data_IF_767302283056
#
_entry.id   IF_767302283056
#
_cell.length_a   1.000
_cell.length_b   1.000
_cell.length_c   1.000
_cell.angle_alpha   90.00
_cell.angle_beta   90.00
_cell.angle_gamma   90.00
#
_symmetry.space_group_name_H-M   'P 1'
#
loop_
_entity.id
_entity.type
_entity.pdbx_description
1 polymer ?
#
# COMPACT_ATOMS: atom_id res chain seq x y z
N UNK A 1 39.81 18.81 -44.81
CA UNK A 1 38.71 18.50 -44.36
C UNK A 1 38.30 18.39 -43.19
N UNK A 2 37.84 19.08 -42.58
CA UNK A 2 37.48 19.04 -41.16
C UNK A 2 36.03 18.22 -40.94
N UNK A 3 35.64 16.99 -41.08
CA UNK A 3 34.76 16.52 -41.03
C UNK A 3 34.03 17.33 -39.87
N UNK A 4 32.58 17.53 -40.17
CA UNK A 4 32.13 18.72 -38.69
C UNK A 4 31.86 17.23 -37.82
N UNK A 5 32.32 17.34 -36.40
CA UNK A 5 32.39 16.59 -35.39
C UNK A 5 30.94 17.11 -34.42
N UNK A 6 30.54 18.07 -34.68
CA UNK A 6 29.12 18.45 -34.14
C UNK A 6 28.07 18.47 -34.84
N UNK A 7 27.52 17.69 -36.30
CA UNK A 7 26.61 17.39 -36.64
C UNK A 7 26.72 16.52 -36.72
N UNK A 8 27.94 15.25 -36.21
CA UNK A 8 27.99 13.69 -36.15
C UNK A 8 27.24 13.46 -34.53
N UNK A 9 27.38 14.33 -33.96
CA UNK A 9 26.85 13.95 -32.24
C UNK A 9 25.85 14.33 -32.15
N UNK A 10 24.90 14.79 -32.71
CA UNK A 10 23.85 15.87 -32.92
C UNK A 10 22.94 14.64 -33.47
N UNK A 11 23.01 14.08 -34.70
CA UNK A 11 22.69 13.07 -35.26
C UNK A 11 22.45 11.49 -34.52
N UNK A 12 23.49 11.22 -33.61
CA UNK A 12 23.85 10.36 -32.90
C UNK A 12 23.19 10.18 -31.50
N UNK A 13 23.16 11.23 -31.14
CA UNK A 13 21.91 11.76 -29.86
C UNK A 13 20.30 11.70 -29.97
N UNK A 14 19.84 11.97 -31.65
CA UNK A 14 18.59 11.70 -32.03
C UNK A 14 18.64 10.71 -32.15
N UNK A 15 19.15 9.51 -32.75
CA UNK A 15 19.11 8.41 -32.68
C UNK A 15 18.87 7.54 -31.69
N UNK A 16 19.37 7.93 -30.70
CA UNK A 16 19.45 7.09 -29.39
C UNK A 16 18.37 7.48 -28.63
N UNK A 17 17.72 8.68 -28.24
CA UNK A 17 16.58 9.45 -27.70
C UNK A 17 15.82 8.08 -28.58
N UNK A 18 15.49 8.08 -29.46
CA UNK A 18 14.42 7.17 -30.47
C UNK A 18 14.70 6.20 -30.44
N UNK A 19 15.63 5.59 -29.90
CA UNK A 19 16.13 3.85 -30.07
C UNK A 19 15.68 3.38 -28.41
N UNK A 20 15.73 4.40 -27.41
CA UNK A 20 15.59 4.16 -25.84
C UNK A 20 13.93 4.01 -26.28
N UNK A 21 13.51 5.34 -26.42
CA UNK A 21 11.86 5.67 -26.47
C UNK A 21 10.63 4.53 -27.01
N UNK A 22 11.56 3.80 -28.05
CA UNK A 22 10.96 2.21 -28.74
C UNK A 22 11.10 0.92 -27.83
N UNK A 23 12.47 0.85 -27.47
CA UNK A 23 12.51 0.29 -26.08
C UNK A 23 11.56 0.53 -25.27
N UNK A 24 11.66 1.45 -24.75
CA UNK A 24 10.08 1.67 -23.18
C UNK A 24 9.31 1.61 -23.23
N UNK A 25 8.29 1.72 -24.84
CA UNK A 25 7.36 1.92 -25.44
C UNK A 25 7.12 0.29 -25.38
N UNK A 26 8.11 -0.62 -25.53
CA UNK A 26 7.96 -2.00 -25.33
C UNK A 26 8.00 -2.58 -24.33
N UNK A 27 8.69 -2.05 -23.28
CA UNK A 27 8.33 -2.36 -21.80
C UNK A 27 7.02 -1.85 -21.71
N UNK A 28 6.29 -1.02 -21.89
CA UNK A 28 5.13 -0.47 -21.38
C UNK A 28 4.05 -1.89 -22.02
N UNK A 29 4.51 -2.19 -22.89
CA UNK A 29 3.40 -3.33 -23.30
C UNK A 29 3.89 -4.92 -23.38
N UNK A 30 5.06 -5.09 -22.35
CA UNK A 30 5.18 -6.21 -22.46
C UNK A 30 6.12 -6.71 -22.88
N UNK A 31 6.24 -6.24 -24.40
CA UNK A 31 7.32 -6.38 -25.52
C UNK A 31 8.24 -7.19 -25.42
N UNK A 32 8.67 -7.75 -24.40
CA UNK A 32 10.47 -7.68 -24.24
C UNK A 32 10.91 -8.10 -25.08
N UNK A 33 10.78 -8.94 -26.38
CA UNK A 33 11.76 -9.17 -27.36
C UNK A 33 11.85 -8.64 -28.23
N UNK A 34 11.01 -7.68 -28.84
CA UNK A 34 11.28 -6.46 -29.48
C UNK A 34 12.13 -5.90 -28.72
N UNK A 35 11.74 -5.05 -27.28
CA UNK A 35 12.55 -4.19 -26.58
C UNK A 35 14.50 -4.80 -26.63
N UNK A 36 14.05 -6.15 -26.43
CA UNK A 36 16.20 -7.04 -26.49
C UNK A 36 16.21 -6.18 -27.74
N UNK A 37 15.71 -6.48 -29.11
CA UNK A 37 16.25 -6.01 -30.44
C UNK A 37 16.48 -5.01 -30.51
N UNK A 38 15.51 -4.23 -30.36
CA UNK A 38 15.96 -2.67 -30.43
C UNK A 38 17.34 -1.95 -29.51
N UNK A 39 17.45 -2.94 -28.09
CA UNK A 39 19.00 -2.18 -27.45
C UNK A 39 20.14 -2.59 -28.12
N UNK A 40 19.76 -3.65 -28.75
CA UNK A 40 21.41 -4.45 -29.05
C UNK A 40 21.19 -3.77 -30.46
N UNK A 41 20.81 -3.31 -31.27
CA UNK A 41 20.69 -2.49 -32.18
C UNK A 41 20.92 -1.37 -32.19
N UNK A 42 20.88 -0.64 -31.11
CA UNK A 42 21.38 0.65 -30.66
C UNK A 42 22.93 0.70 -29.93
N UNK A 43 22.63 -0.38 -29.66
CA UNK A 43 24.30 -0.56 -29.06
C UNK A 43 25.67 -0.59 -30.11
N UNK A 44 25.27 -1.35 -31.59
CA UNK A 44 25.53 -1.62 -32.79
C UNK A 44 26.13 -0.11 -32.86
N UNK A 45 25.26 0.58 -32.63
CA UNK A 45 25.86 2.32 -32.94
C UNK A 45 26.59 2.95 -32.26
N UNK A 46 26.11 3.00 -30.88
CA UNK A 46 26.77 3.18 -29.65
C UNK A 46 27.27 2.63 -28.95
N UNK A 47 28.66 1.98 -28.88
CA UNK A 47 28.88 1.02 -28.33
C UNK A 47 29.14 1.05 -27.08
N UNK A 48 28.93 0.20 -25.66
CA UNK A 48 29.40 0.73 -24.47
C UNK A 48 28.44 1.82 -23.89
N UNK A 49 27.57 2.03 -24.30
CA UNK A 49 26.22 3.30 -23.66
C UNK A 49 26.13 2.68 -22.27
N UNK A 50 26.08 2.98 -20.92
CA UNK A 50 25.81 2.27 -20.03
C UNK A 50 24.94 2.31 -19.93
N UNK A 51 23.45 3.13 -20.22
CA UNK A 51 21.90 3.46 -20.02
C UNK A 51 21.60 2.20 -21.55
N UNK A 52 22.00 1.92 -22.22
CA UNK A 52 21.18 0.81 -23.23
C UNK A 52 21.63 -0.11 -22.95
N UNK A 53 23.03 -0.31 -22.21
CA UNK A 53 23.52 -1.60 -21.36
C UNK A 53 22.36 -2.45 -20.31
N UNK A 54 22.03 -1.23 -19.38
CA UNK A 54 21.13 -1.86 -18.47
C UNK A 54 19.62 -1.70 -18.85
N UNK A 55 19.51 -1.11 -19.98
CA UNK A 55 18.13 -1.66 -20.87
C UNK A 55 18.17 -2.67 -21.41
N UNK A 56 19.17 -3.16 -22.24
CA UNK A 56 19.12 -4.41 -22.63
C UNK A 56 19.39 -5.42 -21.57
N UNK A 57 19.83 -5.78 -20.20
CA UNK A 57 19.62 -6.67 -19.00
C UNK A 57 18.47 -6.67 -18.58
N UNK A 58 17.67 -5.22 -18.98
CA UNK A 58 16.46 -5.60 -17.77
C UNK A 58 15.30 -6.03 -18.87
N UNK A 59 15.18 -5.97 -20.61
CA UNK A 59 14.84 -6.84 -21.90
C UNK A 59 15.14 -7.64 -21.33
N UNK A 60 16.29 -8.42 -21.59
CA UNK A 60 16.62 -10.11 -21.31
C UNK A 60 15.86 -10.74 -19.73
N UNK A 61 16.08 -9.70 -18.62
CA UNK A 61 15.01 -10.04 -17.51
C UNK A 61 13.80 -10.80 -17.77
N UNK A 62 13.26 -9.54 -18.09
CA UNK A 62 12.15 -9.49 -18.52
C UNK A 62 11.25 -10.62 -19.04
N UNK A 63 12.40 -10.55 -20.39
CA UNK A 63 11.98 -11.68 -21.52
C UNK A 63 11.69 -13.23 -20.40
N UNK A 64 12.83 -12.96 -20.53
CA UNK A 64 12.87 -14.88 -20.02
C UNK A 64 11.39 -15.10 -18.44
N UNK A 65 10.90 -14.29 -17.38
CA UNK A 65 10.19 -14.06 -17.10
C UNK A 65 8.63 -14.20 -17.84
N UNK A 66 8.71 -13.52 -18.65
CA UNK A 66 7.08 -13.44 -19.72
C UNK A 66 7.14 -14.75 -19.78
N UNK A 67 7.73 -15.56 -20.88
CA UNK A 67 7.99 -17.05 -20.90
C UNK A 67 7.37 -17.96 -20.19
N UNK A 68 8.06 -17.66 -18.33
CA UNK A 68 6.82 -18.15 -17.69
C UNK A 68 5.93 -17.81 -17.14
N UNK A 69 5.88 -16.51 -17.44
CA UNK A 69 4.08 -16.30 -17.13
C UNK A 69 2.94 -16.98 -17.65
N UNK A 70 3.81 -17.22 -19.69
CA UNK A 70 2.37 -17.86 -20.08
C UNK A 70 2.21 -18.91 -19.68
N UNK A 71 2.76 -20.01 -19.33
CA UNK A 71 3.12 -21.07 -18.55
C UNK A 71 2.26 -21.60 -17.22
N UNK A 72 2.32 -20.64 -16.87
CA UNK A 72 1.37 -20.06 -15.25
C UNK A 72 -0.47 -20.29 -15.96
N UNK A 73 -1.85 -21.23 -15.73
CA UNK A 73 -2.59 -21.41 -15.81
C UNK A 73 -3.51 -20.82 -15.28
N UNK A 74 -3.41 -20.63 -14.01
CA UNK A 74 -4.34 -20.27 -13.34
C UNK A 74 -3.80 -18.39 -12.91
N UNK A 75 -4.87 -17.45 -13.08
CA UNK A 75 -4.64 -16.26 -13.25
C UNK A 75 -4.46 -15.37 -11.53
N UNK A 76 -4.72 -16.14 -10.85
CA UNK A 76 -4.11 -15.24 -9.74
C UNK A 76 -2.54 -16.41 -9.07
N UNK A 77 -2.48 -17.36 -9.41
CA UNK A 77 -0.59 -17.41 -9.48
C UNK A 77 0.14 -16.71 -10.28
N UNK A 78 -0.46 -16.20 -11.72
CA UNK A 78 0.11 -15.28 -12.21
C UNK A 78 0.17 -14.03 -11.93
N UNK A 79 -0.86 -13.60 -11.25
CA UNK A 79 -0.92 -12.15 -10.62
C UNK A 79 0.65 -12.06 -9.56
N UNK A 80 0.30 -13.33 -8.52
CA UNK A 80 1.54 -13.66 -7.46
C UNK A 80 2.79 -13.72 -8.03
N UNK A 81 3.37 -13.84 -9.06
CA UNK A 81 4.14 -14.33 -10.48
C UNK A 81 4.56 -12.85 -10.36
N UNK A 82 3.97 -12.22 -10.47
CA UNK A 82 4.50 -11.09 -11.44
C UNK A 82 5.15 -9.83 -9.99
N UNK A 83 4.41 -9.64 -8.91
CA UNK A 83 4.79 -9.03 -8.33
C UNK A 83 6.15 -9.62 -7.34
N UNK A 84 6.24 -11.05 -6.97
CA UNK A 84 7.17 -11.75 -6.59
C UNK A 84 8.84 -11.72 -7.42
N UNK A 85 8.31 -11.64 -8.70
CA UNK A 85 9.50 -11.20 -9.67
C UNK A 85 9.95 -9.75 -9.88
N UNK A 86 9.04 -8.87 -9.85
CA UNK A 86 9.13 -7.70 -9.82
C UNK A 86 9.71 -7.25 -8.43
N UNK A 87 9.44 -7.61 -7.42
CA UNK A 87 10.18 -7.42 -6.05
C UNK A 87 11.65 -8.24 -5.93
N UNK A 88 11.98 -9.57 -6.12
CA UNK A 88 13.59 -10.10 -6.88
C UNK A 88 13.87 -9.11 -7.69
N UNK A 89 13.05 -7.83 -8.84
CA UNK A 89 13.89 -7.33 -10.08
C UNK A 89 14.30 -6.27 -9.32
N UNK A 90 13.44 -5.28 -8.28
CA UNK A 90 13.91 -3.88 -7.25
C UNK A 90 14.97 -4.31 -6.56
N UNK A 91 14.83 -5.58 -5.75
CA UNK A 91 15.57 -5.66 -3.98
C UNK A 91 17.28 -6.14 -4.83
N UNK A 92 17.14 -6.91 -6.01
CA UNK A 92 18.37 -7.66 -5.70
C UNK A 92 18.71 -7.39 -7.54
N UNK A 93 17.98 -7.23 -8.60
CA UNK A 93 18.79 -6.94 -9.75
C UNK A 93 19.11 -5.58 -10.49
N UNK A 94 18.09 -4.72 -9.89
CA UNK A 94 18.45 -2.73 -9.77
C UNK A 94 19.88 -2.64 -9.03
N UNK A 95 20.12 -3.55 -8.18
CA UNK A 95 21.44 -3.17 -7.19
C UNK A 95 22.59 -3.74 -8.51
N UNK A 96 22.41 -4.15 -8.88
CA UNK A 96 23.83 -4.45 -10.11
C UNK A 96 23.51 -3.86 -11.09
N UNK A 97 23.10 -2.95 -11.56
CA UNK A 97 23.07 -1.87 -12.53
C UNK A 97 23.80 -0.88 -11.75
N UNK A 98 24.66 -0.59 -13.53
CA UNK A 98 25.69 0.78 -13.26
C UNK A 98 24.86 2.14 -13.18
N UNK A 99 23.77 2.12 -14.22
CA UNK A 99 22.81 2.82 -14.54
C UNK A 99 21.65 2.48 -14.46
N UNK A 100 20.81 3.09 -13.67
CA UNK A 100 18.83 2.82 -13.33
C UNK A 100 18.17 3.43 -14.80
N UNK A 101 18.03 3.29 -15.51
CA UNK A 101 16.95 3.56 -16.84
C UNK A 101 15.62 4.29 -16.16
N UNK A 102 15.58 5.01 -15.44
CA UNK A 102 14.57 5.46 -14.82
C UNK A 102 12.40 5.33 -15.72
N UNK A 103 13.13 5.74 -17.19
CA UNK A 103 11.76 5.77 -17.75
C UNK A 103 11.53 4.41 -17.99
N UNK A 104 12.66 3.35 -18.71
CA UNK A 104 12.21 2.38 -18.61
C UNK A 104 11.64 1.37 -17.50
N UNK A 105 12.39 1.74 -16.22
CA UNK A 105 11.95 1.20 -15.00
C UNK A 105 10.52 1.83 -14.41
N UNK A 106 9.97 2.93 -14.64
CA UNK A 106 8.78 3.15 -14.79
C UNK A 106 7.85 2.88 -16.03
N UNK A 107 8.11 2.26 -17.30
CA UNK A 107 7.90 1.86 -18.05
C UNK A 107 6.81 -0.08 -17.89
N UNK A 108 8.54 -0.81 -17.95
CA UNK A 108 8.66 -1.88 -17.01
C UNK A 108 7.52 -2.16 -15.55
N UNK A 109 7.39 -1.60 -14.83
CA UNK A 109 6.41 -0.98 -13.63
C UNK A 109 5.04 -1.13 -13.69
N UNK A 110 4.73 -0.17 -14.73
CA UNK A 110 3.41 0.02 -15.38
C UNK A 110 2.94 -1.34 -16.06
N UNK A 111 3.68 -1.68 -17.07
CA UNK A 111 3.40 -3.26 -17.34
C UNK A 111 3.04 -4.39 -16.49
N UNK A 112 4.08 -4.52 -15.25
CA UNK A 112 4.21 -5.53 -14.61
C UNK A 112 2.60 -5.20 -13.47
N UNK A 113 2.60 -4.25 -12.78
CA UNK A 113 0.99 -4.05 -11.65
C UNK A 113 -0.35 -3.70 -12.68
N UNK A 114 -0.20 -3.24 -14.13
CA UNK A 114 -1.18 -3.25 -14.90
C UNK A 114 -2.11 -5.25 -15.29
N UNK A 115 -0.66 -6.03 -15.84
CA UNK A 115 -1.06 -7.51 -16.00
C UNK A 115 -1.45 -7.88 -14.70
N UNK A 116 -0.60 -8.20 -13.65
CA UNK A 116 -1.02 -8.29 -12.26
C UNK A 116 -2.82 -8.26 -11.86
N UNK A 117 -2.87 -6.98 -12.29
CA UNK A 117 -4.52 -5.94 -11.82
C UNK A 117 -4.98 -6.82 -12.65
N UNK A 118 -4.90 -6.96 -14.18
CA UNK A 118 -5.91 -7.94 -15.20
C UNK A 118 -6.19 -9.66 -14.47
N UNK A 119 -4.84 -10.17 -14.03
CA UNK A 119 -4.72 -11.54 -14.01
C UNK A 119 -5.86 -11.51 -12.85
N UNK A 120 -5.88 -10.93 -11.75
CA UNK A 120 -6.77 -10.82 -10.69
C UNK A 120 -7.98 -10.76 -10.79
N UNK A 121 -8.30 -9.87 -11.81
CA UNK A 121 -9.61 -9.46 -12.09
C UNK A 121 -10.01 -11.03 -12.96
N UNK A 122 -9.44 -11.20 -13.61
CA UNK A 122 -9.60 -12.60 -14.55
C UNK A 122 -9.85 -13.73 -13.34
N UNK A 123 -9.15 -13.89 -12.27
CA UNK A 123 -9.58 -14.60 -11.03
C UNK A 123 -10.80 -14.48 -10.68
N UNK A 124 -11.22 -13.25 -10.33
CA UNK A 124 -12.56 -12.81 -9.54
C UNK A 124 -13.56 -13.37 -10.62
N UNK A 125 -13.69 -12.92 -11.95
CA UNK A 125 -14.54 -13.35 -12.83
C UNK A 125 -14.82 -15.32 -12.44
N UNK A 126 -14.06 -15.97 -12.04
CA UNK A 126 -14.91 -17.45 -11.56
C UNK A 126 -15.13 -17.24 -10.17
N UNK A 127 -16.23 -16.81 -10.23
CA UNK A 127 -17.71 -16.70 -8.85
C UNK A 127 -16.63 -17.73 -7.52
N UNK A 128 -16.46 -18.88 -8.18
CA UNK A 128 -15.96 -20.07 -6.59
C UNK A 128 -14.45 -18.92 -6.22
N UNK A 129 -13.47 -18.26 -6.80
CA UNK A 129 -12.75 -17.24 -6.49
C UNK A 129 -12.81 -15.76 -5.63
N UNK A 130 -14.37 -15.21 -6.43
CA UNK A 130 -14.33 -14.11 -5.84
C UNK A 130 -13.94 -13.78 -4.16
N UNK A 131 -13.06 -13.35 -3.63
CA UNK A 131 -13.02 -13.62 -2.12
C UNK A 131 -12.20 -12.29 -1.69
N UNK A 132 -13.00 -11.81 -0.36
CA UNK A 132 -12.30 -9.89 -0.78
C UNK A 132 -10.59 -10.10 -0.75
N UNK A 133 -9.78 -11.07 -0.22
CA UNK A 133 -8.41 -10.97 -0.37
C UNK A 133 -7.66 -10.85 -1.80
N UNK A 134 -8.75 -11.92 -2.66
CA UNK A 134 -8.42 -11.57 -4.30
C UNK A 134 -8.81 -10.45 -4.95
N UNK A 135 -9.79 -9.62 -4.11
CA UNK A 135 -10.27 -8.34 -4.51
C UNK A 135 -9.27 -7.45 -4.04
N UNK A 136 -8.68 -7.68 -3.05
CA UNK A 136 -7.78 -6.66 -2.12
C UNK A 136 -6.36 -6.53 -3.41
N UNK A 137 -5.87 -7.58 -3.62
CA UNK A 137 -5.01 -7.86 -4.39
C UNK A 137 -5.05 -7.46 -5.82
N UNK A 138 -5.96 -7.64 -6.50
CA UNK A 138 -6.68 -6.41 -7.53
C UNK A 138 -6.45 -4.48 -7.51
N UNK A 139 -7.16 -5.24 -5.94
CA UNK A 139 -7.63 -3.37 -5.88
C UNK A 139 -5.60 -2.81 -6.04
N UNK A 140 -4.86 -3.38 -4.90
CA UNK A 140 -3.26 -2.96 -4.57
C UNK A 140 -2.86 -3.49 -6.15
N UNK A 141 -2.81 -3.72 -7.11
CA UNK A 141 -2.40 -3.64 -7.99
C UNK A 141 -2.48 -2.46 -9.03
N UNK A 142 -4.15 -2.21 -8.98
CA UNK A 142 -4.63 -1.01 -9.72
C UNK A 142 -4.07 -0.30 -9.81
N UNK A 143 -3.81 0.27 -7.66
CA UNK A 143 -3.59 1.33 -7.19
C UNK A 143 -1.97 1.58 -7.07
N UNK A 144 -0.94 0.67 -7.52
CA UNK A 144 -0.04 0.42 -8.13
C UNK A 144 0.53 0.71 -9.11
N UNK A 145 -0.43 0.35 -10.48
CA UNK A 145 -0.15 0.84 -11.62
C UNK A 145 -0.73 2.15 -12.17
N UNK A 146 -1.59 3.25 -10.65
CA UNK A 146 -1.87 4.47 -10.81
C UNK A 146 -3.55 4.40 -11.24
N UNK A 147 -3.97 3.17 -11.80
CA UNK A 147 -5.22 3.47 -11.61
C UNK A 147 -5.92 3.30 -11.05
N UNK A 148 -6.34 4.88 -9.91
CA UNK A 148 -6.90 4.50 -8.74
C UNK A 148 -8.75 4.54 -8.82
N UNK A 149 -9.18 4.94 -9.95
CA UNK A 149 -10.57 5.05 -10.15
C UNK A 149 -11.11 3.76 -9.93
N UNK A 150 -10.32 2.65 -11.05
CA UNK A 150 -10.63 1.31 -10.99
C UNK A 150 -10.46 0.56 -9.72
N UNK A 151 -9.48 0.41 -8.60
CA UNK A 151 -9.17 0.19 -7.59
C UNK A 151 -10.10 1.01 -6.18
N UNK A 152 -10.93 1.94 -6.53
CA UNK A 152 -11.33 2.32 -5.82
C UNK A 152 -12.80 1.84 -5.94
N UNK A 153 -13.69 1.68 -7.28
CA UNK A 153 -14.95 1.13 -7.94
C UNK A 153 -14.95 -0.25 -7.03
N UNK A 154 -13.84 -1.24 -7.24
CA UNK A 154 -13.46 -2.54 -7.06
C UNK A 154 -13.63 -2.86 -5.39
N UNK A 155 -13.02 -1.77 -4.70
CA UNK A 155 -13.22 -1.83 -3.22
C UNK A 155 -14.67 -1.50 -2.47
N UNK A 156 -15.31 -0.23 -3.24
CA UNK A 156 -16.66 -0.08 -2.81
C UNK A 156 -17.28 -1.21 -3.37
N UNK A 157 -17.09 -2.24 -4.18
CA UNK A 157 -17.42 -2.89 -4.39
C UNK A 157 -17.85 -4.11 -3.28
N UNK A 158 -16.63 -4.80 -3.40
CA UNK A 158 -17.00 -5.39 -2.04
C UNK A 158 -17.45 -4.66 -0.94
N UNK A 159 -17.14 -3.36 -0.36
CA UNK A 159 -17.92 -3.01 1.03
C UNK A 159 -19.01 -3.04 0.98
N UNK A 160 -19.99 -2.78 -0.15
CA UNK A 160 -21.07 -3.01 -0.61
C UNK A 160 -21.45 -4.06 0.17
N UNK A 161 -21.13 -4.94 -0.15
CA UNK A 161 -21.53 -6.82 0.48
C UNK A 161 -21.50 -6.82 2.07
N UNK A 162 -20.13 -6.64 2.25
CA UNK A 162 -19.59 -6.73 3.31
C UNK A 162 -18.68 -5.64 4.45
N UNK A 163 -19.17 -4.45 4.86
CA UNK A 163 -18.77 -3.35 5.38
C UNK A 163 -17.88 -2.86 6.28
N UNK A 164 -17.60 -4.59 7.14
CA UNK A 164 -16.55 -4.24 7.77
C UNK A 164 -15.55 -5.33 7.84
N UNK A 165 -14.59 -4.82 6.27
CA UNK A 165 -13.41 -5.30 6.31
C UNK A 165 -12.38 -4.67 6.17
N UNK A 166 -11.43 -4.71 7.23
CA UNK A 166 -10.61 -3.80 7.60
C UNK A 166 -9.39 -3.62 6.89
N UNK A 167 -8.79 -4.88 5.97
CA UNK A 167 -8.15 -4.87 4.66
C UNK A 167 -8.60 -4.27 3.79
N UNK A 168 -9.49 -3.76 3.14
CA UNK A 168 -10.70 -3.52 2.34
C UNK A 168 -10.46 -2.05 2.25
N UNK A 169 -11.20 -1.62 3.40
CA UNK A 169 -11.24 -0.20 4.09
C UNK A 169 -9.91 0.26 3.83
N UNK A 170 -8.70 0.04 4.30
CA UNK A 170 -7.13 0.16 4.57
C UNK A 170 -6.89 0.77 2.91
N UNK A 171 -7.00 0.07 2.46
CA UNK A 171 -6.83 0.06 0.86
C UNK A 171 -7.78 1.06 -0.16
N UNK A 172 -9.21 1.17 0.62
CA UNK A 172 -9.68 2.21 -0.26
C UNK A 172 -9.41 3.74 0.35
N UNK A 173 -8.85 3.67 1.79
CA UNK A 173 -8.63 4.87 2.59
C UNK A 173 -7.11 5.44 1.82
N UNK A 174 -6.61 4.48 1.55
CA UNK A 174 -4.35 5.26 0.93
C UNK A 174 -5.27 4.99 -0.49
N UNK A 175 -6.35 4.25 -1.44
CA UNK A 175 -6.47 5.15 -2.82
C UNK A 175 -7.01 6.86 -2.79
N UNK A 176 -7.76 6.89 -1.46
CA UNK A 176 -8.71 7.99 -1.51
C UNK A 176 -7.62 9.60 -1.28
N UNK A 177 -6.73 8.54 -0.53
CA UNK A 177 -4.91 9.70 0.22
C UNK A 177 -4.77 10.08 -1.76
N UNK A 178 -4.01 9.06 -2.32
CA UNK A 178 -3.64 9.07 -3.65
C UNK A 178 -3.99 10.23 -4.45
N UNK A 179 -5.65 10.23 -4.47
CA UNK A 179 -6.52 11.39 -5.22
C UNK A 179 -6.97 12.48 -4.57
N UNK A 180 -6.02 12.65 -3.50
CA UNK A 180 -6.02 13.82 -2.55
C UNK A 180 -7.20 14.17 -1.48
N UNK A 181 -8.12 13.04 -1.57
CA UNK A 181 -9.30 13.26 -0.66
C UNK A 181 -8.88 13.05 0.60
N UNK A 182 -8.20 14.01 1.12
CA UNK A 182 -7.71 13.24 2.34
C UNK A 182 -8.71 13.11 4.07
N UNK A 183 -9.58 13.97 3.38
CA UNK A 183 -10.72 13.69 4.73
C UNK A 183 -11.71 12.17 4.60
N UNK A 184 -11.69 12.00 3.25
CA UNK A 184 -12.60 10.33 3.19
C UNK A 184 -11.46 9.58 3.71
N UNK A 185 -10.11 9.19 3.50
CA UNK A 185 -8.97 8.52 3.86
C UNK A 185 -8.77 8.37 5.10
N UNK A 186 -8.75 9.80 5.94
CA UNK A 186 -8.68 9.74 7.27
C UNK A 186 -9.49 8.96 8.49
N UNK A 187 -11.10 9.25 7.33
CA UNK A 187 -12.31 8.34 7.99
C UNK A 187 -11.85 7.04 7.84
N UNK A 188 -11.82 6.62 6.63
CA UNK A 188 -11.79 5.12 5.96
C UNK A 188 -10.64 3.95 7.07
N UNK A 189 -8.83 5.46 7.10
CA UNK A 189 -8.65 4.50 7.88
C UNK A 189 -9.21 4.07 9.45
N UNK A 190 -9.44 5.26 10.12
CA UNK A 190 -9.80 5.10 11.06
C UNK A 190 -10.14 3.74 11.87
N UNK A 191 -12.14 3.70 10.45
CA UNK A 191 -12.91 2.41 10.68
C UNK A 191 -11.80 1.13 10.44
N UNK A 192 -10.93 0.96 9.53
CA UNK A 192 -10.05 -0.16 9.32
C UNK A 192 -9.06 -0.69 10.70
N UNK A 193 -8.62 0.51 11.00
CA UNK A 193 -7.91 0.23 12.35
C UNK A 193 -9.00 0.00 13.57
N UNK A 194 -9.82 0.28 13.68
CA UNK A 194 -10.83 -0.03 14.63
C UNK A 194 -11.45 -1.27 14.88
N UNK A 195 -11.43 -1.88 13.42
CA UNK A 195 -12.02 -2.96 13.22
C UNK A 195 -10.91 -4.35 13.24
N UNK A 196 -10.08 -4.19 12.68
CA UNK A 196 -9.07 -5.18 12.79
C UNK A 196 -7.68 -4.70 12.33
N UNK A 197 -6.52 -4.08 13.05
CA UNK A 197 -5.24 -3.64 12.68
C UNK A 197 -4.09 -4.78 12.12
N UNK A 198 -4.60 -5.47 12.47
CA UNK A 198 -3.75 -6.65 12.23
C UNK A 198 -3.92 -7.30 11.08
N UNK A 199 -5.01 -6.81 10.28
CA UNK A 199 -5.46 -7.56 8.97
C UNK A 199 -5.08 -6.36 7.65
N UNK A 200 -4.43 -5.77 8.34
CA UNK A 200 -3.98 -4.47 7.64
C UNK A 200 -2.73 -4.48 6.92
N UNK A 201 -1.94 -4.83 5.76
CA UNK A 201 -0.99 -4.96 4.91
C UNK A 201 -0.16 -3.66 5.45
N UNK A 202 0.48 -2.89 6.13
CA UNK A 202 1.17 -1.86 6.67
C UNK A 202 2.18 -1.31 5.39
N UNK A 203 3.02 -2.67 4.81
CA UNK A 203 4.47 -2.40 3.90
C UNK A 203 3.14 -2.10 2.80
N UNK A 204 2.10 -2.55 2.16
CA UNK A 204 1.55 -2.51 1.05
C UNK A 204 0.55 -0.97 0.77
N UNK A 205 0.79 -0.10 2.04
CA UNK A 205 0.27 0.95 1.92
C UNK A 205 1.06 2.44 1.60
N UNK A 206 0.60 3.12 0.72
CA UNK A 206 1.25 4.66 0.23
C UNK A 206 1.07 5.90 1.20
N UNK A 207 0.11 5.91 1.89
CA UNK A 207 -0.26 7.01 2.88
C UNK A 207 0.99 6.86 3.44
N UNK A 208 1.53 8.39 3.25
CA UNK A 208 2.43 9.21 4.18
C UNK A 208 1.83 10.07 5.52
N UNK A 209 1.11 9.48 5.50
CA UNK A 209 0.39 9.86 7.15
C UNK A 209 0.57 8.35 8.13
N UNK A 210 0.18 7.67 7.64
CA UNK A 210 0.23 6.36 8.14
C UNK A 210 1.60 6.15 8.74
N UNK A 211 2.63 6.22 7.09
CA UNK A 211 4.29 6.03 7.16
C UNK A 211 4.86 6.70 8.19
N UNK A 212 4.63 7.83 8.35
CA UNK A 212 5.03 8.98 9.53
C UNK A 212 4.43 8.34 10.61
N UNK A 213 3.00 8.14 11.09
CA UNK A 213 3.03 7.38 12.02
C UNK A 213 3.58 6.59 12.98
N UNK A 214 3.55 5.26 11.79
CA UNK A 214 4.68 4.15 12.01
C UNK A 214 6.03 4.68 12.39
N UNK A 215 6.72 5.51 11.71
CA UNK A 215 7.99 6.08 11.95
C UNK A 215 8.09 6.44 13.72
N UNK A 216 6.81 6.91 13.91
CA UNK A 216 6.71 7.21 15.29
C UNK A 216 7.07 5.99 16.34
N UNK A 217 6.19 5.78 16.03
CA UNK A 217 5.90 4.14 16.98
C UNK A 217 7.56 3.27 16.68
N UNK A 218 7.89 3.46 15.98
CA UNK A 218 9.45 2.95 15.56
C UNK A 218 10.32 3.17 16.76
N UNK A 219 10.29 4.46 16.81
CA UNK A 219 11.32 5.22 17.21
C UNK A 219 10.64 5.31 18.81
N UNK A 220 9.67 4.67 19.31
CA UNK A 220 9.26 4.17 20.06
C UNK A 220 9.95 2.95 21.04
N UNK A 221 10.12 2.14 20.17
CA UNK A 221 11.37 0.64 20.46
C UNK A 221 9.81 -0.10 20.46
N UNK A 222 8.54 -0.08 19.74
CA UNK A 222 7.74 -1.24 20.06
C UNK A 222 8.23 -2.31 19.12
N UNK A 223 7.61 -3.46 19.50
CA UNK A 223 8.15 -4.46 18.36
C UNK A 223 7.51 -4.55 16.80
N UNK A 224 8.13 -5.08 15.99
CA UNK A 224 7.05 -5.06 15.01
C UNK A 224 5.51 -5.61 14.79
N UNK A 225 5.71 -6.53 15.49
CA UNK A 225 4.34 -7.73 15.63
C UNK A 225 3.37 -6.66 16.26
N UNK A 226 3.40 -5.47 17.22
CA UNK A 226 2.56 -4.46 17.76
C UNK A 226 2.18 -3.87 16.88
N UNK A 227 3.36 -3.00 15.83
CA UNK A 227 3.13 -1.85 15.31
C UNK A 227 1.52 -1.20 14.41
N UNK A 228 1.20 -2.57 14.06
CA UNK A 228 -0.64 -1.93 13.42
C UNK A 228 -1.44 -1.57 14.58
N UNK A 229 -1.46 -2.68 16.02
CA UNK A 229 -2.43 -2.20 17.06
C UNK A 229 -2.13 -0.52 17.33
N UNK A 230 -1.13 -0.05 17.49
CA UNK A 230 -0.72 1.17 18.09
C UNK A 230 -0.85 2.35 16.97
N UNK A 231 -0.88 1.98 15.58
CA UNK A 231 -1.31 2.97 14.97
C UNK A 231 -2.67 3.88 14.93
N UNK A 232 -3.71 3.56 15.31
CA UNK A 232 -5.02 4.12 15.89
C UNK A 232 -4.94 5.01 17.09
N UNK A 233 -3.83 4.32 17.80
CA UNK A 233 -3.67 4.98 19.05
C UNK A 233 -3.05 6.14 18.87
N UNK A 234 -1.82 6.55 18.25
CA UNK A 234 -1.01 7.32 17.70
C UNK A 234 -1.75 8.43 16.80
N UNK A 235 -2.36 7.47 15.87
CA UNK A 235 -3.13 8.28 14.43
C UNK A 235 -4.10 9.21 15.01
N UNK A 236 -4.95 8.90 16.70
CA UNK A 236 -5.49 9.99 17.40
C UNK A 236 -4.75 11.08 18.20
N UNK A 237 -3.56 10.95 18.54
CA UNK A 237 -3.02 11.66 19.23
C UNK A 237 -2.29 12.73 18.48
N UNK A 238 -1.77 12.17 16.85
CA UNK A 238 -0.99 13.15 16.10
C UNK A 238 -2.50 13.64 14.97
N UNK A 239 -3.63 13.48 15.38
CA UNK A 239 -4.63 14.34 14.70
C UNK A 239 -4.84 13.54 13.22
N UNK A 240 -3.66 12.74 12.91
CA UNK A 240 -4.46 11.90 11.37
C UNK A 240 -5.59 11.24 11.49
N UNK A 241 -5.92 10.62 12.76
CA UNK A 241 -7.62 9.79 13.01
C UNK A 241 -8.69 11.19 13.60
N UNK A 242 -8.81 12.37 13.32
CA UNK A 242 -9.71 13.16 13.72
C UNK A 242 -10.73 13.51 12.86
N UNK A 243 -10.89 12.98 11.96
CA UNK A 243 -12.16 12.81 10.96
C UNK A 243 -12.82 11.69 11.95
N UNK A 244 -14.24 12.11 12.31
CA UNK A 244 -15.08 11.33 13.20
C UNK A 244 -16.34 11.19 12.72
N UNK A 245 -17.12 10.27 12.88
CA UNK A 245 -18.81 10.44 12.30
C UNK A 245 -19.42 9.83 13.80
N UNK A 246 -21.09 9.93 13.80
CA UNK A 246 -21.55 9.35 14.95
C UNK A 246 -21.97 7.82 15.27
N UNK A 247 -21.87 7.31 16.46
CA UNK A 247 -22.43 6.50 16.35
C UNK A 247 -23.34 5.69 16.16
N UNK A 248 -23.69 4.69 15.83
CA UNK A 248 -25.41 4.01 15.82
C UNK A 248 -25.39 3.35 17.34
N UNK A 249 -26.52 3.61 17.91
CA UNK A 249 -26.92 2.93 19.22
C UNK A 249 -26.61 1.45 18.97
N UNK A 250 -26.31 0.80 18.13
CA UNK A 250 -25.94 -0.85 18.01
C UNK A 250 -24.12 -0.98 18.43
N UNK A 251 -23.62 0.19 17.32
CA UNK A 251 -22.53 0.12 17.54
C UNK A 251 -21.63 0.11 18.66
N UNK A 252 -22.40 1.62 19.42
CA UNK A 252 -21.98 1.50 20.62
C UNK A 252 -22.20 0.57 22.46
N UNK A 253 -23.16 -0.60 21.74
CA UNK A 253 -23.13 -1.16 22.49
C UNK A 253 -22.14 -2.28 22.07
N UNK A 254 -21.91 -2.30 21.41
CA UNK A 254 -20.77 -3.25 21.04
C UNK A 254 -19.41 -2.76 21.62
N UNK A 255 -18.92 -1.56 21.09
CA UNK A 255 -18.27 -0.65 21.52
C UNK A 255 -18.11 -0.89 23.22
N UNK A 256 -18.82 -0.99 23.84
CA UNK A 256 -19.01 -0.92 25.66
C UNK A 256 -18.45 -2.37 26.26
N UNK A 257 -19.02 -3.12 25.11
CA UNK A 257 -18.92 -4.88 25.06
C UNK A 257 -17.33 -4.91 25.20
N UNK A 258 -17.03 -4.44 23.75
CA UNK A 258 -15.60 -4.86 23.72
C UNK A 258 -14.40 -4.24 24.77
N UNK A 259 -14.70 -3.05 25.41
CA UNK A 259 -14.57 -2.59 26.21
C UNK A 259 -14.40 -3.17 27.51
N UNK A 260 -15.30 -3.95 28.03
CA UNK A 260 -15.30 -4.94 28.99
C UNK A 260 -14.26 -5.97 28.68
N UNK A 261 -14.47 -6.67 27.40
CA UNK A 261 -14.11 -8.00 27.02
C UNK A 261 -12.53 -7.46 27.48
N UNK A 262 -11.84 -6.57 26.63
CA UNK A 262 -10.39 -6.65 26.52
C UNK A 262 -9.84 -5.96 28.19
N UNK A 263 -10.68 -5.36 29.01
CA UNK A 263 -9.75 -5.14 30.58
C UNK A 263 -9.92 -6.64 31.11
N UNK A 264 -11.23 -7.50 30.86
CA UNK A 264 -10.99 -8.96 31.61
C UNK A 264 -9.94 -9.61 31.11
N UNK A 265 -9.20 -9.91 29.52
CA UNK A 265 -8.62 -10.65 28.99
C UNK A 265 -6.75 -10.23 29.27
N UNK A 266 -7.29 -8.55 29.23
CA UNK A 266 -5.87 -7.87 29.93
C UNK A 266 -5.08 -8.33 31.21
N UNK A 267 -6.59 -8.61 32.33
CA UNK A 267 -6.19 -9.19 34.02
C UNK A 267 -6.16 -10.37 33.80
N UNK A 268 -6.47 -11.57 32.71
CA UNK A 268 -6.50 -13.16 32.99
C UNK A 268 -4.75 -13.24 32.34
N UNK A 269 -5.04 -12.78 31.27
CA UNK A 269 -3.40 -12.71 30.17
C UNK A 269 -2.58 -11.92 29.97
N UNK A 270 -1.31 -11.69 30.13
CA UNK A 270 -0.45 -10.87 30.73
C UNK A 270 0.31 -11.01 29.19
N UNK A 271 0.01 -12.04 28.56
CA UNK A 271 1.09 -12.46 27.06
C UNK A 271 0.36 -11.72 25.72
N UNK A 272 -0.85 -11.22 26.00
CA UNK A 272 -1.16 -10.75 25.35
C UNK A 272 -1.27 -9.46 24.88
N UNK A 273 -0.69 -8.11 25.90
CA UNK A 273 -1.33 -7.18 26.96
C UNK A 273 -0.89 -6.00 25.85
N UNK A 274 0.40 -6.68 25.12
CA UNK A 274 0.99 -5.35 23.99
C UNK A 274 0.37 -5.42 22.55
N UNK A 275 -0.51 -6.70 22.35
CA UNK A 275 -1.69 -5.91 21.42
C UNK A 275 -3.20 -5.75 22.07
N UNK A 276 -3.68 -5.93 23.37
CA UNK A 276 -4.94 -5.65 23.68
C UNK A 276 -4.74 -4.47 24.51
N UNK A 277 -3.74 -3.71 24.78
CA UNK A 277 -3.62 -2.86 25.49
C UNK A 277 -4.13 -1.42 24.50
N UNK A 278 -3.51 -1.22 23.33
CA UNK A 278 -3.42 -0.30 22.15
C UNK A 278 -4.92 -0.35 21.68
N UNK A 279 -5.44 -1.24 21.38
CA UNK A 279 -6.86 -1.72 21.03
C UNK A 279 -8.09 -1.20 22.16
N UNK A 280 -7.46 -1.61 23.60
CA UNK A 280 -8.58 -0.93 24.72
C UNK A 280 -8.38 0.25 24.35
N UNK A 281 -7.17 1.08 24.26
CA UNK A 281 -7.09 2.68 24.78
C UNK A 281 -7.90 3.29 23.00
N UNK A 282 -7.44 2.45 22.24
CA UNK A 282 -8.55 2.89 20.89
C UNK A 282 -10.25 2.86 21.35
N UNK A 283 -10.23 1.98 22.18
CA UNK A 283 -11.85 1.80 22.49
C UNK A 283 -12.31 2.86 23.29
N UNK A 284 -11.62 3.53 24.18
CA UNK A 284 -11.51 4.54 24.68
C UNK A 284 -11.81 6.04 24.20
N UNK A 285 -10.80 6.11 23.16
CA UNK A 285 -11.02 7.49 22.31
C UNK A 285 -12.05 7.07 21.33
N UNK A 286 -13.02 6.48 21.34
CA UNK A 286 -14.04 6.07 20.50
C UNK A 286 -15.26 6.36 21.26
N UNK A 287 -15.07 6.28 22.71
CA UNK A 287 -16.04 6.59 23.37
C UNK A 287 -16.16 8.10 23.87
N UNK A 288 -15.10 8.81 24.31
CA UNK A 288 -14.42 9.86 24.52
C UNK A 288 -15.39 10.94 23.30
N UNK A 289 -15.02 10.24 22.25
CA UNK A 289 -15.69 11.02 20.93
C UNK A 289 -16.92 11.02 20.68
N UNK A 290 -17.48 9.88 20.86
CA UNK A 290 -18.82 9.60 20.97
C UNK A 290 -19.63 10.79 22.17
N UNK A 291 -19.11 10.85 23.57
CA UNK A 291 -19.50 11.48 24.34
C UNK A 291 -19.71 12.90 24.36
N UNK A 292 -18.64 13.27 23.70
CA UNK A 292 -18.36 14.46 23.26
C UNK A 292 -19.20 15.07 22.18
N UNK A 293 -19.38 14.01 21.16
CA UNK A 293 -20.35 14.11 19.95
C UNK A 293 -22.03 14.61 20.62
N UNK A 294 -22.67 13.69 21.16
CA UNK A 294 -23.51 13.84 22.05
C UNK A 294 -23.96 15.13 23.62
N UNK A 295 -22.78 16.23 23.69
CA UNK A 295 -22.78 16.94 24.93
C UNK A 295 -23.02 16.04 26.27
N UNK A 296 -22.27 14.67 26.43
CA UNK A 296 -22.24 14.13 27.60
C UNK A 296 -22.12 14.98 28.80
N UNK A 297 -22.61 14.01 29.91
CA UNK A 297 -21.18 15.24 31.07
C UNK A 297 -19.83 14.90 31.37
N UNK A 298 -19.30 16.12 31.75
CA UNK A 298 -17.75 16.07 31.86
C UNK A 298 -17.48 15.16 32.49
N UNK A 299 -17.85 14.75 33.58
CA UNK A 299 -17.82 13.64 34.52
C UNK A 299 -17.32 12.10 33.84
N UNK A 300 -18.47 11.98 33.32
CA UNK A 300 -17.96 10.68 32.33
C UNK A 300 -16.96 10.70 31.38
N UNK A 301 -16.38 11.75 30.64
CA UNK A 301 -15.54 12.12 29.77
C UNK A 301 -14.04 11.63 31.05
N UNK A 302 -13.94 12.17 31.92
CA UNK A 302 -12.91 12.75 32.99
C UNK A 302 -12.93 11.19 33.59
N UNK A 303 -13.83 10.00 33.74
CA UNK A 303 -13.60 8.67 34.49
C UNK A 303 -13.20 7.81 33.12
N UNK A 304 -13.46 8.33 31.48
CA UNK A 304 -12.65 7.67 30.76
C UNK A 304 -11.42 8.10 30.72
N UNK A 305 -11.11 9.29 30.88
CA UNK A 305 -9.33 9.81 30.78
C UNK A 305 -8.92 8.70 31.88
N UNK A 306 -9.49 8.64 33.34
CA UNK A 306 -8.50 8.18 34.21
C UNK A 306 -8.28 6.64 33.74
N UNK A 307 -9.13 6.08 33.25
CA UNK A 307 -9.06 4.86 33.12
C UNK A 307 -7.98 4.58 31.66
N UNK A 308 -7.66 5.74 30.90
CA UNK A 308 -6.74 5.53 29.88
C UNK A 308 -5.47 5.67 30.87
N UNK A 309 -5.59 7.23 31.55
CA UNK A 309 -4.23 6.89 32.37
C UNK A 309 -4.02 5.66 33.63
N UNK A 310 -4.66 4.94 34.31
CA UNK A 310 -4.15 3.80 34.78
C UNK A 310 -3.78 3.08 33.97
N UNK A 311 -4.20 2.44 32.63
CA UNK A 311 -3.49 1.73 31.34
C UNK A 311 -1.93 2.39 31.13
N UNK A 312 -2.28 3.61 30.74
CA UNK A 312 -0.70 4.21 30.23
C UNK A 312 -1.04 5.40 30.41
N UNK A 313 -0.23 6.21 31.66
CA UNK A 313 0.12 7.46 31.88
C UNK A 313 0.72 8.11 30.86
N UNK A 314 1.62 7.65 30.09
CA UNK A 314 2.19 8.33 29.47
C UNK A 314 1.21 8.50 27.79
N UNK A 315 0.68 7.86 27.34
CA UNK A 315 -0.47 8.27 26.56
C UNK A 315 -1.23 9.04 26.86
N UNK A 316 -1.84 8.75 28.13
CA UNK A 316 -3.28 10.30 28.71
C UNK A 316 -2.29 11.52 28.58
N UNK A 317 -1.11 11.57 28.59
CA UNK A 317 -0.22 12.86 29.10
C UNK A 317 0.07 13.04 27.14
N UNK A 318 0.15 12.85 26.42
CA UNK A 318 0.69 12.90 25.19
C UNK A 318 -1.12 12.80 24.79
N UNK A 319 -2.13 12.80 25.12
CA UNK A 319 -3.40 12.98 24.56
C UNK A 319 -3.80 14.12 24.39
N UNK A 320 -3.74 14.63 26.49
CA UNK A 320 -4.53 15.79 27.12
C UNK A 320 -3.60 17.52 26.72
N UNK A 321 -2.19 16.99 26.06
CA UNK A 321 -1.74 18.25 26.25
C UNK A 321 -1.82 17.99 24.24
#
# INVERSE_FOLDING_TARGET
>A
MKIDESETSTDASGHLEKALKVTYEAFSRGDFASAEAEAERALQIRYDDPELISVLKCAVFWKDRNVRLVEILDPEDRGDFLFKEHQGFVQRFLQRLEVQPEIGLFAIRQFVYNEAARCYVEALKDGRKATVDLTVKAAKAWKLAGAYDRSIELLEGVLNVQKDEASALAELADCWEMVGEIKKARLLFREAFYINPSRIDLEGLRSTQIAQILQVIRQEGFPASVWAEWIPVYGVIHGVFNVRRDLKPLELGQLKQSIFAFKNEIQENTSRQGVLLPRLINRYFWLIDHFLSVKEERSKIEEVLLNIKLLDERIFTLYTH
#
